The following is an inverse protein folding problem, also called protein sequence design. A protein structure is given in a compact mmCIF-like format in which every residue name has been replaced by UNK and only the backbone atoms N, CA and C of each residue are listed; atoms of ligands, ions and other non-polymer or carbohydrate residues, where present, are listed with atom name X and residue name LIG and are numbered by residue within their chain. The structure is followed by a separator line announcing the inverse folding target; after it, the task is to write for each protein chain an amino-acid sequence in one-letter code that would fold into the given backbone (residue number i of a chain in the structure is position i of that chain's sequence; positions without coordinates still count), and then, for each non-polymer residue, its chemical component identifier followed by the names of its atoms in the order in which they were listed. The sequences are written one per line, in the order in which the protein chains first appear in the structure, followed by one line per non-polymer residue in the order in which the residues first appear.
data_IF_362450731533
#
_entry.id   IF_362450731533
#
_cell.length_a   1.000
_cell.length_b   1.000
_cell.length_c   1.000
_cell.angle_alpha   90.00
_cell.angle_beta   90.00
_cell.angle_gamma   90.00
#
_symmetry.space_group_name_H-M   'P 1'
#
loop_
_entity.id
_entity.type
_entity.pdbx_description
1 polymer ?
#
# COMPACT_ATOMS: atom_id res chain seq x y z
N UNK A 1 -8.80 -16.66 -48.00
CA UNK A 1 -8.65 -15.57 -47.95
C UNK A 1 -9.88 -14.80 -46.58
N UNK A 2 -11.45 -15.33 -46.81
CA UNK A 2 -12.59 -14.42 -45.86
C UNK A 2 -12.54 -15.38 -44.70
N UNK A 3 -11.72 -16.40 -44.42
CA UNK A 3 -12.04 -17.06 -43.05
C UNK A 3 -10.56 -16.37 -42.12
N UNK A 4 -9.50 -16.07 -42.76
CA UNK A 4 -8.59 -14.95 -41.83
C UNK A 4 -8.90 -13.04 -41.71
N UNK A 5 -9.49 -13.17 -42.61
CA UNK A 5 -10.08 -11.56 -42.09
C UNK A 5 -10.93 -12.11 -41.26
N UNK A 6 -11.92 -12.82 -40.90
CA UNK A 6 -12.77 -12.79 -39.67
C UNK A 6 -11.93 -13.36 -38.56
N UNK A 7 -10.88 -14.28 -38.48
CA UNK A 7 -10.25 -14.79 -37.63
C UNK A 7 -9.14 -13.19 -36.75
N UNK A 8 -8.92 -12.06 -37.76
CA UNK A 8 -7.88 -11.27 -37.16
C UNK A 8 -8.78 -10.37 -36.94
N UNK A 9 -10.41 -9.82 -37.52
CA UNK A 9 -11.40 -8.88 -36.86
C UNK A 9 -11.82 -9.41 -34.82
N UNK A 10 -12.13 -10.79 -35.02
CA UNK A 10 -12.23 -11.49 -33.62
C UNK A 10 -10.98 -11.08 -32.54
N UNK A 11 -10.22 -11.45 -33.21
CA UNK A 11 -9.13 -10.56 -32.46
C UNK A 11 -8.72 -9.40 -32.12
N UNK A 12 -8.95 -8.51 -33.11
CA UNK A 12 -8.74 -7.15 -32.60
C UNK A 12 -10.18 -6.70 -31.86
N UNK A 13 -11.09 -7.36 -32.12
CA UNK A 13 -12.33 -6.91 -30.58
C UNK A 13 -11.53 -7.27 -29.42
N UNK A 14 -11.25 -9.16 -29.39
CA UNK A 14 -10.90 -9.41 -27.85
C UNK A 14 -9.82 -8.57 -27.28
N UNK A 15 -8.60 -7.89 -27.73
CA UNK A 15 -7.69 -7.11 -27.81
C UNK A 15 -8.17 -5.60 -27.21
N UNK A 16 -9.36 -5.00 -27.93
CA UNK A 16 -9.58 -3.68 -27.99
C UNK A 16 -10.50 -3.68 -25.91
N UNK A 17 -11.45 -4.86 -26.16
CA UNK A 17 -11.94 -5.11 -24.72
C UNK A 17 -11.19 -5.35 -23.50
N UNK A 18 -9.98 -6.68 -23.69
CA UNK A 18 -9.07 -6.76 -22.63
C UNK A 18 -8.39 -5.01 -22.62
N UNK A 19 -8.15 -4.30 -23.15
CA UNK A 19 -7.59 -3.43 -23.25
C UNK A 19 -8.47 -1.89 -22.34
N UNK A 20 -9.71 -2.52 -22.85
CA UNK A 20 -10.65 -1.40 -22.25
C UNK A 20 -10.34 -1.54 -20.94
N UNK A 21 -11.11 -3.00 -20.29
CA UNK A 21 -10.85 -3.17 -19.22
C UNK A 21 -9.67 -3.02 -18.46
N UNK A 22 -8.58 -3.34 -19.15
CA UNK A 22 -7.13 -2.90 -17.98
C UNK A 22 -7.42 -1.33 -17.56
N UNK A 23 -7.69 -0.49 -18.64
CA UNK A 23 -7.89 0.68 -18.36
C UNK A 23 -8.91 1.51 -17.76
N UNK A 24 -10.10 0.73 -17.31
CA UNK A 24 -11.06 1.15 -16.88
C UNK A 24 -10.57 0.89 -14.79
N UNK A 25 -10.28 -0.68 -14.57
CA UNK A 25 -9.58 -0.93 -13.76
C UNK A 25 -8.80 -0.29 -13.41
N UNK A 26 -7.72 0.70 -14.22
CA UNK A 26 -6.58 1.19 -13.27
C UNK A 26 -7.33 2.96 -12.89
N UNK A 27 -8.40 3.45 -13.57
CA UNK A 27 -8.86 4.52 -13.33
C UNK A 27 -9.34 4.35 -12.24
N UNK A 28 -10.52 2.90 -11.82
CA UNK A 28 -11.05 3.12 -10.63
C UNK A 28 -10.03 2.77 -9.56
N UNK A 29 -8.90 2.27 -9.52
CA UNK A 29 -7.91 1.95 -8.82
C UNK A 29 -7.08 3.33 -8.54
N UNK A 30 -7.46 3.99 -9.36
CA UNK A 30 -6.07 5.75 -9.06
C UNK A 30 -7.54 6.40 -8.57
N UNK A 31 -8.47 6.05 -8.49
CA UNK A 31 -9.96 6.74 -7.45
C UNK A 31 -9.91 6.56 -6.36
N UNK A 32 -9.67 5.17 -6.28
CA UNK A 32 -10.16 4.81 -4.72
C UNK A 32 -8.96 5.08 -4.47
N UNK A 33 -7.61 4.94 -4.83
CA UNK A 33 -6.27 5.44 -4.16
C UNK A 33 -6.35 6.74 -3.61
N UNK A 34 -6.91 7.58 -4.44
CA UNK A 34 -6.82 8.87 -4.31
C UNK A 34 -7.87 9.23 -3.17
N UNK A 35 -8.70 8.50 -3.04
CA UNK A 35 -9.63 8.89 -1.95
C UNK A 35 -9.02 8.51 -0.22
N UNK A 36 -8.75 7.18 -0.63
CA UNK A 36 -7.92 6.98 0.50
C UNK A 36 -6.54 7.49 1.02
N UNK A 37 -5.75 7.91 -0.31
CA UNK A 37 -5.22 9.42 0.31
C UNK A 37 -5.70 10.25 1.42
N UNK A 38 -6.73 10.97 0.57
CA UNK A 38 -7.35 11.68 1.18
C UNK A 38 -8.31 11.80 2.46
N UNK A 39 -8.66 10.75 2.54
CA UNK A 39 -9.30 9.99 3.78
C UNK A 39 -8.07 9.95 4.92
N UNK A 40 -7.29 9.57 4.79
CA UNK A 40 -5.59 9.50 5.32
C UNK A 40 -5.22 10.33 5.52
N UNK A 41 -5.21 11.67 5.36
CA UNK A 41 -4.79 12.59 5.67
C UNK A 41 -5.80 13.72 6.64
N UNK A 42 -6.59 13.12 5.67
CA UNK A 42 -8.23 14.07 6.49
C UNK A 42 -7.64 13.71 8.33
N UNK A 43 -7.91 12.72 8.39
CA UNK A 43 -7.59 11.40 9.19
C UNK A 43 -6.98 12.35 10.57
N UNK A 44 -5.40 11.92 9.99
CA UNK A 44 -4.72 13.09 10.13
C UNK A 44 -4.57 14.16 10.69
N UNK A 45 -4.71 15.51 9.68
CA UNK A 45 -5.53 16.72 9.96
C UNK A 45 -6.39 16.22 11.56
N UNK A 46 -7.41 15.71 11.60
CA UNK A 46 -8.44 15.72 12.55
C UNK A 46 -8.05 15.38 13.55
N UNK A 47 -6.94 14.90 14.26
CA UNK A 47 -6.46 13.86 15.29
C UNK A 47 -7.54 14.89 16.59
N UNK A 48 -7.71 14.30 17.47
CA UNK A 48 -8.10 15.06 18.86
C UNK A 48 -7.13 15.67 19.42
N UNK A 49 -7.18 16.40 19.80
CA UNK A 49 -6.35 17.39 20.56
C UNK A 49 -5.91 16.81 21.85
N UNK A 50 -6.44 16.21 22.69
CA UNK A 50 -6.36 15.00 23.53
C UNK A 50 -5.30 14.22 22.80
N UNK A 51 -4.93 13.65 22.08
CA UNK A 51 -4.00 12.60 21.79
C UNK A 51 -2.90 13.39 21.49
N UNK A 52 -3.07 14.91 20.89
CA UNK A 52 -1.57 15.49 20.81
C UNK A 52 -1.26 16.17 22.45
N UNK A 53 -2.14 16.56 23.35
CA UNK A 53 -1.28 16.77 24.50
C UNK A 53 -0.99 15.34 25.62
N UNK A 54 -1.20 14.24 25.18
CA UNK A 54 -0.73 13.24 25.63
C UNK A 54 1.25 13.29 25.19
N UNK A 55 1.51 14.16 24.76
CA UNK A 55 2.74 15.05 24.61
C UNK A 55 3.59 14.91 26.39
N UNK A 56 3.00 14.26 27.14
CA UNK A 56 3.51 14.21 28.88
C UNK A 56 4.60 13.19 28.87
N UNK A 57 5.68 13.13 27.75
CA UNK A 57 6.65 12.59 27.54
C UNK A 57 7.69 12.49 26.52
N UNK A 58 7.81 13.99 26.39
CA UNK A 58 9.03 14.47 25.78
C UNK A 58 10.59 13.99 26.09
N UNK A 59 11.01 13.00 25.65
CA UNK A 59 12.04 12.67 26.04
C UNK A 59 12.17 11.08 26.24
N UNK A 60 11.18 10.56 26.92
CA UNK A 60 10.51 9.09 27.07
C UNK A 60 11.90 8.38 27.00
N UNK A 61 12.47 7.41 27.31
CA UNK A 61 13.10 6.56 26.95
C UNK A 61 12.53 5.01 27.21
N UNK A 62 11.99 4.22 26.43
CA UNK A 62 11.13 3.19 26.07
C UNK A 62 12.61 2.30 25.83
N UNK A 63 12.45 1.01 26.42
CA UNK A 63 13.21 -0.37 25.86
C UNK A 63 12.42 -1.08 25.09
N UNK A 64 12.90 -2.02 24.01
CA UNK A 64 12.78 -2.37 22.87
C UNK A 64 10.86 -3.30 23.12
N UNK A 65 10.99 -4.12 24.56
CA UNK A 65 10.34 -4.82 25.02
C UNK A 65 8.87 -4.32 24.89
N UNK A 66 9.22 -2.75 25.52
CA UNK A 66 7.61 -1.66 25.49
C UNK A 66 6.80 -1.74 24.17
N UNK A 67 7.80 -1.84 23.15
CA UNK A 67 6.84 -2.02 22.04
C UNK A 67 5.57 -3.30 21.38
N UNK A 68 6.31 -4.56 21.77
CA UNK A 68 5.68 -5.63 21.91
C UNK A 68 4.92 -5.80 23.19
N UNK A 69 5.13 -5.02 24.12
CA UNK A 69 4.22 -5.09 25.18
C UNK A 69 3.26 -4.02 25.14
N UNK A 70 2.78 -3.03 24.16
CA UNK A 70 1.69 -2.47 23.74
C UNK A 70 1.79 -0.90 24.48
N UNK A 71 3.53 -0.69 25.18
CA UNK A 71 3.42 0.54 26.42
C UNK A 71 3.46 1.81 25.35
N UNK A 72 3.51 2.08 24.06
CA UNK A 72 3.82 2.81 23.42
C UNK A 72 2.36 3.86 23.44
N UNK A 73 2.36 5.60 23.38
CA UNK A 73 1.64 5.77 22.99
C UNK A 73 0.75 5.83 21.90
N UNK A 74 -0.64 5.36 22.22
CA UNK A 74 -1.94 5.26 21.13
C UNK A 74 -1.55 6.15 19.95
N UNK A 75 -1.36 6.56 20.06
CA UNK A 75 -1.30 7.75 18.93
C UNK A 75 -0.19 7.55 17.77
N UNK A 76 0.96 7.08 18.48
CA UNK A 76 2.08 6.95 17.77
C UNK A 76 2.14 5.18 17.11
N UNK A 77 0.76 4.42 17.16
CA UNK A 77 0.45 3.61 16.56
C UNK A 77 -0.47 3.95 15.20
N UNK A 78 -1.48 4.86 15.48
CA UNK A 78 -2.63 5.24 15.01
C UNK A 78 -1.88 5.89 13.49
N UNK A 79 -0.70 7.09 14.07
CA UNK A 79 -0.09 8.12 12.80
C UNK A 79 1.13 6.99 12.19
N UNK A 80 1.27 5.83 12.41
CA UNK A 80 2.32 4.75 12.13
C UNK A 80 1.63 3.91 11.31
N UNK A 81 -0.01 3.64 11.42
CA UNK A 81 -1.21 2.79 10.63
C UNK A 81 -1.18 3.58 9.70
N UNK A 82 -1.38 4.72 9.53
CA UNK A 82 -2.34 5.99 8.69
C UNK A 82 -1.08 6.28 7.83
N UNK A 83 0.36 6.33 8.28
CA UNK A 83 1.59 6.84 7.39
C UNK A 83 1.85 5.42 6.60
N UNK A 84 1.70 3.85 7.18
CA UNK A 84 1.49 2.93 6.04
C UNK A 84 0.61 2.61 5.11
N UNK A 85 -0.46 3.06 5.40
CA UNK A 85 -1.53 3.09 4.25
C UNK A 85 -1.66 4.38 3.21
N UNK A 86 -1.56 5.67 3.58
CA UNK A 86 -0.93 6.54 3.06
C UNK A 86 0.20 6.32 1.53
N UNK A 87 1.31 5.60 2.66
CA UNK A 87 2.66 5.53 1.68
C UNK A 87 1.78 4.19 0.40
N UNK A 88 1.54 3.11 0.59
CA UNK A 88 0.74 2.35 -0.09
C UNK A 88 0.03 2.61 -0.75
N UNK A 89 -0.75 3.57 -1.00
CA UNK A 89 -1.90 4.35 -2.10
C UNK A 89 -0.77 5.41 -2.65
N UNK A 90 0.24 6.05 -1.99
CA UNK A 90 1.01 6.52 -2.87
C UNK A 90 2.06 5.56 -3.52
N UNK A 91 2.20 4.67 -3.78
CA UNK A 91 2.56 3.98 -4.22
C UNK A 91 2.35 3.42 -5.08
N UNK A 92 0.91 2.79 -5.19
CA UNK A 92 -0.08 2.25 -5.91
C UNK A 92 -0.32 3.73 -6.82
N UNK A 93 -0.83 4.56 -6.76
CA UNK A 93 -0.93 5.51 -7.52
C UNK A 93 0.79 6.11 -8.50
N UNK A 94 1.65 6.03 -7.61
CA UNK A 94 2.87 5.95 -8.81
C UNK A 94 3.18 4.99 -9.73
N UNK A 95 2.71 3.38 -9.94
CA UNK A 95 2.76 2.84 -10.11
C UNK A 95 1.91 2.24 -11.36
N UNK A 96 0.31 3.10 -10.82
CA UNK A 96 -0.87 3.44 -11.72
C UNK A 96 -0.43 4.41 -12.79
N UNK A 97 -0.08 5.46 -12.43
CA UNK A 97 0.17 6.78 -13.41
C UNK A 97 1.41 6.43 -14.44
N UNK A 98 2.33 5.46 -14.18
CA UNK A 98 3.51 5.09 -14.97
C UNK A 98 2.66 5.04 -16.43
N UNK A 99 1.70 4.76 -16.94
CA UNK A 99 0.46 5.11 -18.47
C UNK A 99 0.23 5.97 -18.51
N UNK A 100 -0.01 7.28 -17.68
CA UNK A 100 -0.78 8.65 -17.74
C UNK A 100 0.12 9.05 -18.78
N UNK A 101 -0.29 10.11 -20.25
CA UNK A 101 0.22 10.91 -20.64
C UNK A 101 0.48 12.64 -19.81
N UNK A 102 -0.29 12.39 -18.70
CA UNK A 102 0.14 13.66 -17.69
C UNK A 102 0.96 13.57 -16.50
N UNK A 103 1.98 12.41 -16.81
CA UNK A 103 3.14 12.09 -16.00
C UNK A 103 3.48 13.27 -14.90
N UNK A 104 3.90 13.94 -15.36
CA UNK A 104 4.96 14.88 -14.91
C UNK A 104 4.31 15.73 -14.21
N UNK A 105 3.18 15.97 -14.19
CA UNK A 105 2.12 17.41 -13.68
C UNK A 105 1.73 16.14 -12.29
N UNK A 106 0.92 14.94 -12.45
CA UNK A 106 0.89 14.30 -11.25
C UNK A 106 2.06 13.91 -10.29
N UNK A 107 2.98 13.44 -10.93
CA UNK A 107 3.68 12.77 -10.31
C UNK A 107 4.42 14.33 -9.01
N UNK A 108 4.35 15.69 -9.86
CA UNK A 108 4.60 16.71 -9.21
C UNK A 108 4.07 16.96 -7.72
N UNK A 109 2.49 16.91 -8.22
CA UNK A 109 1.41 16.86 -7.66
C UNK A 109 1.47 15.67 -5.83
N UNK A 110 1.59 14.60 -6.32
CA UNK A 110 1.92 13.24 -5.85
C UNK A 110 3.18 13.83 -4.87
N UNK A 111 4.14 13.97 -5.17
CA UNK A 111 5.58 13.81 -4.42
C UNK A 111 5.37 15.23 -3.44
N UNK A 112 4.44 16.60 -3.81
CA UNK A 112 4.23 17.26 -2.87
C UNK A 112 3.39 17.02 -1.71
N UNK A 113 2.02 16.43 -2.54
CA UNK A 113 1.54 15.62 -1.21
C UNK A 113 1.87 15.05 -0.35
N UNK A 114 3.10 13.87 -0.56
CA UNK A 114 4.01 13.08 0.01
C UNK A 114 5.15 14.23 1.29
N UNK A 115 5.53 15.63 0.68
CA UNK A 115 6.57 16.37 1.84
C UNK A 115 5.53 16.83 2.53
N UNK A 116 4.40 17.24 2.16
CA UNK A 116 3.53 18.03 3.03
C UNK A 116 3.02 17.14 3.97
N UNK A 117 2.61 15.70 3.88
CA UNK A 117 2.18 14.78 4.98
C UNK A 117 3.34 14.09 5.92
N UNK A 118 4.36 14.35 5.08
CA UNK A 118 6.16 14.42 6.42
C UNK A 118 5.90 15.26 6.85
N UNK A 119 5.70 16.42 6.63
CA UNK A 119 5.85 17.62 7.64
C UNK A 119 4.66 17.90 8.83
N UNK A 120 3.71 16.94 7.98
CA UNK A 120 2.13 17.02 9.00
C UNK A 120 2.94 15.97 9.98
N UNK A 121 3.17 15.00 9.94
CA UNK A 121 3.22 13.87 10.81
C UNK A 121 4.80 14.18 11.60
N UNK A 122 5.66 14.75 11.16
CA UNK A 122 6.90 15.34 11.88
C UNK A 122 6.65 15.94 13.14
N UNK A 123 5.17 16.96 12.78
CA UNK A 123 4.65 18.06 13.62
C UNK A 123 3.95 17.38 15.11
N UNK A 124 3.19 16.39 14.67
CA UNK A 124 2.14 15.34 15.25
C UNK A 124 2.80 14.23 16.29
N UNK A 125 3.90 13.64 15.68
CA UNK A 125 4.78 12.33 15.91
C UNK A 125 5.37 12.71 17.47
N UNK A 126 4.68 11.91 18.25
CA UNK A 126 5.22 11.91 19.72
C UNK A 126 6.90 12.03 19.66
N UNK A 127 7.79 13.01 20.37
CA UNK A 127 9.24 12.72 20.75
C UNK A 127 9.80 11.87 21.48
N UNK A 128 10.34 10.26 21.38
CA UNK A 128 10.35 9.48 22.00
C UNK A 128 11.41 8.83 21.39
N UNK A 129 12.74 7.71 22.13
CA UNK A 129 13.45 7.02 22.06
C UNK A 129 13.45 5.85 22.38
N UNK A 130 13.56 5.11 21.41
CA UNK A 130 13.90 3.68 21.58
C UNK A 130 14.99 2.49 21.96
N UNK A 131 15.27 2.25 23.34
CA UNK A 131 16.24 1.42 23.44
C UNK A 131 16.70 0.32 22.89
N UNK A 132 17.45 0.20 21.40
CA UNK A 132 17.39 -1.09 20.93
C UNK A 132 18.90 -1.42 21.17
N UNK A 133 19.29 -2.63 22.46
CA UNK A 133 20.60 -2.83 22.58
C UNK A 133 21.46 -1.72 23.32
N UNK A 134 22.48 -1.77 22.77
CA UNK A 134 22.87 -0.08 22.70
C UNK A 134 22.79 1.11 21.96
N UNK A 135 22.10 0.70 20.67
CA UNK A 135 21.63 2.18 19.84
C UNK A 135 20.12 2.61 20.31
N UNK A 136 20.57 3.96 20.08
CA UNK A 136 19.26 5.06 20.54
C UNK A 136 18.56 5.09 19.44
N UNK A 137 17.04 4.76 19.18
CA UNK A 137 16.40 5.07 17.78
C UNK A 137 15.58 5.92 17.48
N UNK A 138 15.23 7.11 17.44
CA UNK A 138 14.59 8.46 17.54
C UNK A 138 13.14 7.86 16.94
N UNK A 139 12.29 8.25 17.33
CA UNK A 139 10.38 7.59 16.77
C UNK A 139 10.01 8.18 15.57
N UNK A 140 10.65 9.20 15.45
CA UNK A 140 10.29 9.93 13.53
C UNK A 140 11.39 8.51 12.86
N UNK A 141 12.45 8.09 13.05
CA UNK A 141 12.97 7.36 12.23
C UNK A 141 12.21 6.03 12.54
N UNK A 142 12.00 5.59 13.49
CA UNK A 142 11.06 4.31 13.59
C UNK A 142 9.65 4.16 13.28
N UNK A 143 9.18 4.98 12.91
CA UNK A 143 7.93 5.01 12.32
C UNK A 143 7.93 5.23 10.84
N UNK A 144 9.17 5.69 10.55
CA UNK A 144 9.43 5.70 8.72
C UNK A 144 9.82 3.79 8.45
N UNK A 145 10.45 3.42 9.60
CA UNK A 145 11.03 1.98 9.03
C UNK A 145 9.72 1.45 9.26
N UNK A 146 8.78 1.31 10.19
CA UNK A 146 7.73 0.65 10.07
C UNK A 146 6.79 0.62 9.08
N UNK A 147 6.70 1.88 8.76
CA UNK A 147 5.67 1.80 7.41
C UNK A 147 6.15 1.09 6.37
N UNK A 148 7.73 1.49 6.01
CA UNK A 148 8.30 0.64 4.85
C UNK A 148 8.32 -1.23 5.34
N UNK A 149 8.67 -1.54 6.63
CA UNK A 149 8.46 -2.78 6.74
C UNK A 149 6.87 -3.42 6.59
N UNK A 150 5.96 -2.73 6.89
CA UNK A 150 4.41 -3.04 6.62
C UNK A 150 4.14 -3.37 5.40
N UNK A 151 4.68 -1.71 4.12
CA UNK A 151 4.42 -2.11 3.11
C UNK A 151 4.87 -3.64 2.21
N UNK A 152 6.53 -3.95 2.89
CA UNK A 152 7.01 -4.77 2.60
C UNK A 152 6.30 -6.16 2.96
N UNK A 153 5.58 -6.37 3.88
CA UNK A 153 5.16 -7.51 4.38
C UNK A 153 3.69 -7.65 3.64
N UNK A 154 2.85 -6.65 3.36
CA UNK A 154 2.06 -6.54 2.66
C UNK A 154 1.98 -7.19 1.25
N UNK A 155 3.40 -6.62 0.54
CA UNK A 155 3.79 -6.83 -0.92
C UNK A 155 4.31 -8.67 -0.51
N UNK A 156 5.19 -9.18 0.05
CA UNK A 156 5.05 -10.06 0.44
C UNK A 156 3.75 -10.60 0.96
N UNK A 157 2.62 -10.67 1.03
CA UNK A 157 1.82 -11.31 1.62
C UNK A 157 0.63 -11.31 0.23
N UNK A 158 0.85 -10.36 -0.51
CA UNK A 158 0.29 -10.74 -2.04
C UNK A 158 0.97 -11.41 -2.62
N UNK A 159 2.04 -11.38 -2.80
CA UNK A 159 3.23 -12.87 -3.43
C UNK A 159 2.98 -14.16 -3.03
N UNK A 160 2.72 -14.21 -1.79
CA UNK A 160 2.44 -15.72 -1.36
C UNK A 160 0.84 -15.87 -1.80
N UNK A 161 -0.03 -15.11 -1.39
CA UNK A 161 -1.55 -15.17 -1.61
C UNK A 161 -1.54 -15.44 -3.32
N UNK A 162 -0.81 -15.15 -4.06
CA UNK A 162 -0.45 -15.11 -5.33
C UNK A 162 -0.21 -16.77 -6.00
N UNK A 163 0.88 -17.11 -5.60
CA UNK A 163 1.72 -18.05 -5.74
C UNK A 163 0.48 -19.43 -5.32
N UNK A 164 0.00 -18.95 -4.05
CA UNK A 164 -1.22 -20.31 -3.45
C UNK A 164 -2.52 -20.32 -4.14
N UNK A 165 -2.91 -18.96 -5.52
CA UNK A 165 -3.50 -19.21 -5.91
C UNK A 165 -3.69 -19.83 -7.45
N UNK A 166 -2.07 -19.63 -7.86
CA UNK A 166 -1.68 -20.56 -9.32
C UNK A 166 -1.42 -21.81 -8.65
N UNK A 167 -0.82 -22.30 -7.60
CA UNK A 167 -0.94 -24.25 -7.04
C UNK A 167 -2.21 -24.36 -6.98
N UNK A 168 -3.09 -24.08 -6.46
CA UNK A 168 -4.43 -24.10 -6.13
C UNK A 168 -5.17 -24.42 -7.82
N UNK A 169 -4.88 -23.33 -8.96
CA UNK A 169 -5.36 -23.55 -10.18
C UNK A 169 -4.77 -25.09 -11.07
N UNK A 170 -3.20 -24.94 -10.61
CA UNK A 170 -2.60 -25.72 -11.40
C UNK A 170 -2.53 -27.40 -10.81
N UNK A 171 -3.17 -27.46 -9.62
CA UNK A 171 -3.67 -28.75 -9.13
C UNK A 171 -5.15 -29.02 -9.44
N UNK A 172 -6.22 -28.14 -9.54
CA UNK A 172 -7.48 -28.14 -10.23
C UNK A 172 -7.44 -28.26 -11.45
N UNK A 173 -6.66 -28.23 -12.27
CA UNK A 173 -6.37 -28.73 -13.92
C UNK A 173 -5.65 -29.84 -14.16
N UNK A 174 -4.80 -30.18 -13.08
CA UNK A 174 -4.44 -31.78 -13.29
C UNK A 174 -5.07 -32.87 -12.40
N UNK A 175 -6.05 -32.50 -11.58
CA UNK A 175 -7.43 -33.63 -11.23
C UNK A 175 -8.38 -33.68 -12.37
N UNK A 176 -8.24 -32.34 -13.06
CA UNK A 176 -9.09 -32.71 -14.41
C UNK A 176 -8.94 -33.51 -15.57
N UNK A 177 -7.41 -33.07 -15.98
CA UNK A 177 -7.29 -34.31 -16.85
C UNK A 177 -6.85 -35.45 -16.52
N UNK A 178 -6.55 -35.83 -14.91
CA UNK A 178 -6.72 -37.36 -14.46
C UNK A 178 -7.89 -37.75 -14.46
N UNK A 179 -8.84 -37.34 -14.88
CA UNK A 179 -10.40 -37.63 -14.62
C UNK A 179 -10.97 -38.21 -15.91
N UNK A 180 -10.56 -36.91 -16.86
CA UNK A 180 -10.31 -36.97 -18.53
C UNK A 180 -10.17 -38.48 -19.08
N UNK A 181 -8.81 -38.97 -18.67
CA UNK A 181 -7.79 -39.92 -18.97
C UNK A 181 -8.46 -41.05 -18.49
N UNK A 182 -9.63 -41.05 -17.75
CA UNK A 182 -9.98 -42.64 -17.13
C UNK A 182 -11.47 -42.95 -17.50
N UNK A 183 -11.76 -41.63 -18.00
CA UNK A 183 -13.33 -42.02 -19.06
C UNK A 183 -13.42 -42.76 -20.32
N UNK A 184 -11.81 -42.23 -20.90
CA UNK A 184 -11.73 -42.81 -22.25
C UNK A 184 -10.32 -44.37 -22.36
#
# INVERSE_FOLDING_TARGET
MLHEAGALEGRSLALKDRLKWTLDMRNVLLMVSGIVTGATFTAVCNLPSSFLQEKGVVGAQFLSKAIIAGQLPPVFYLVVFNTSMYLACLVATLVLLWSFPFRPVVLFATITLGIVYALLVGGIMPTFYVKFGSHNISSYRLGWLLAIAFIISGAIAYYIAAALCSLAKSIVSKAREGIAAFIF
#
